data_IF_904792510664
#
_entry.id   IF_904792510664
#
_cell.length_a   1.000
_cell.length_b   1.000
_cell.length_c   1.000
_cell.angle_alpha   90.00
_cell.angle_beta   90.00
_cell.angle_gamma   90.00
#
_symmetry.space_group_name_H-M   'P 1'
#
loop_
_entity.id
_entity.type
_entity.pdbx_description
1 polymer ?
#
# COMPACT_ATOMS: atom_id res chain seq x y z
N UNK A 1 -8.40 -2.92 86.45
CA UNK A 1 -10.28 -2.91 86.05
C UNK A 1 -9.81 -2.35 84.55
N UNK A 2 -10.37 -2.97 83.91
CA UNK A 2 -11.31 -2.93 82.21
C UNK A 2 -10.14 -1.58 81.25
N UNK A 3 -9.26 -1.93 80.09
CA UNK A 3 -9.95 -1.50 79.00
C UNK A 3 -9.87 0.09 78.80
N UNK A 4 -9.76 0.64 77.45
CA UNK A 4 -9.67 0.38 76.06
C UNK A 4 -8.68 0.97 75.51
N UNK A 5 -8.80 -0.65 74.27
CA UNK A 5 -8.10 -0.46 73.11
C UNK A 5 -8.51 0.74 71.94
N UNK A 6 -8.36 1.24 71.33
CA UNK A 6 -8.21 2.60 70.07
C UNK A 6 -7.30 1.99 68.91
N UNK A 7 -7.80 1.17 68.33
CA UNK A 7 -6.83 0.85 67.00
C UNK A 7 -7.67 1.55 66.30
N UNK A 8 -6.69 2.98 65.24
CA UNK A 8 -7.19 3.43 64.30
C UNK A 8 -6.86 2.51 63.05
N UNK A 9 -8.13 1.81 62.35
CA UNK A 9 -7.89 1.36 60.67
C UNK A 9 -7.62 2.36 60.21
N UNK A 10 -6.36 2.99 59.41
CA UNK A 10 -6.63 3.39 58.09
C UNK A 10 -6.85 2.34 57.29
N UNK A 11 -7.98 2.55 56.44
CA UNK A 11 -8.52 2.13 55.10
C UNK A 11 -7.50 1.97 53.92
N UNK A 12 -6.49 1.83 53.73
CA UNK A 12 -5.61 2.26 52.06
C UNK A 12 -6.83 1.11 51.21
N UNK A 13 -7.27 1.63 50.95
CA UNK A 13 -8.03 1.03 49.54
C UNK A 13 -6.45 1.00 48.45
N UNK A 14 -6.64 -0.60 48.46
CA UNK A 14 -5.37 -0.70 47.33
C UNK A 14 -6.23 -1.26 45.77
N UNK A 15 -5.87 0.21 45.36
CA UNK A 15 -6.71 0.08 43.72
C UNK A 15 -5.47 -0.95 43.08
N UNK A 16 -5.50 -1.80 42.34
CA UNK A 16 -5.22 -3.11 41.80
C UNK A 16 -5.58 -2.23 40.56
N UNK A 17 -4.44 -1.26 39.86
CA UNK A 17 -4.12 -0.91 38.55
C UNK A 17 -3.80 -2.01 37.74
N UNK A 18 -5.32 -2.51 37.11
CA UNK A 18 -5.16 -3.80 35.99
C UNK A 18 -4.78 -2.93 35.02
N UNK A 19 -3.60 -2.71 34.89
CA UNK A 19 -2.69 -2.76 33.50
C UNK A 19 -3.48 -3.69 32.14
N UNK A 20 -4.08 -2.32 31.44
CA UNK A 20 -5.03 -3.66 29.83
C UNK A 20 -4.01 -4.18 29.12
N UNK A 21 -3.24 -5.37 29.51
CA UNK A 21 -2.18 -5.87 28.15
C UNK A 21 -2.70 -5.85 27.23
N UNK A 22 -2.90 -4.65 26.58
CA UNK A 22 -3.02 -4.93 24.74
C UNK A 22 -1.76 -4.57 24.00
N UNK A 23 -1.20 -6.17 24.10
CA UNK A 23 0.19 -6.20 23.19
C UNK A 23 -0.62 -6.05 21.70
N UNK A 24 -1.04 -5.59 21.10
CA UNK A 24 -1.45 -5.51 19.76
C UNK A 24 -0.34 -5.31 18.80
N UNK A 25 0.45 -6.02 18.49
CA UNK A 25 1.31 -6.20 17.91
C UNK A 25 0.61 -5.48 16.39
N UNK A 26 1.08 -4.45 15.30
CA UNK A 26 0.46 -4.20 13.91
C UNK A 26 1.40 -5.31 13.52
N UNK A 27 0.56 -6.22 12.64
CA UNK A 27 1.09 -7.45 11.43
C UNK A 27 1.51 -6.45 9.94
N UNK A 28 2.31 -6.61 10.32
CA UNK A 28 3.33 -5.64 9.40
C UNK A 28 3.94 -6.76 8.49
N UNK A 29 3.00 -6.58 6.88
CA UNK A 29 3.98 -7.07 5.96
C UNK A 29 4.93 -6.46 5.31
N UNK A 30 5.54 -7.30 5.83
CA UNK A 30 7.08 -6.33 5.16
C UNK A 30 6.94 -5.91 3.55
N UNK A 31 6.51 -4.49 3.50
CA UNK A 31 6.87 -3.84 2.30
C UNK A 31 8.16 -4.04 1.30
N UNK A 32 8.06 -4.72 0.27
CA UNK A 32 8.98 -5.35 -0.97
C UNK A 32 9.03 -4.49 -2.25
N UNK A 33 9.68 -3.54 -2.27
CA UNK A 33 9.70 -2.98 -3.86
C UNK A 33 10.16 -3.73 -4.93
N UNK A 34 9.70 -3.50 -5.99
CA UNK A 34 10.24 -4.42 -6.89
C UNK A 34 11.11 -3.14 -7.22
N UNK A 35 12.76 -4.26 -8.31
CA UNK A 35 13.60 -3.68 -8.59
C UNK A 35 13.07 -4.18 -10.26
N UNK A 36 13.41 -2.97 -11.13
CA UNK A 36 13.53 -2.76 -12.71
C UNK A 36 14.53 -4.51 -13.06
N UNK A 37 13.54 -4.99 -13.82
CA UNK A 37 14.06 -6.28 -14.02
C UNK A 37 13.66 -6.57 -15.42
N UNK A 38 14.29 -5.72 -16.66
CA UNK A 38 13.61 -6.16 -18.16
C UNK A 38 13.45 -7.43 -18.54
N UNK A 39 12.73 -7.98 -19.37
CA UNK A 39 12.85 -9.17 -20.11
C UNK A 39 13.86 -9.27 -21.73
N UNK A 40 13.86 -8.09 -22.25
CA UNK A 40 14.90 -7.47 -22.97
C UNK A 40 16.03 -7.39 -22.78
N UNK A 41 16.74 -7.21 -24.11
CA UNK A 41 18.46 -7.22 -23.77
C UNK A 41 18.29 -5.59 -23.39
N UNK A 42 19.66 -5.35 -22.31
CA UNK A 42 19.75 -4.00 -22.10
C UNK A 42 19.75 -2.62 -23.50
N UNK A 43 20.70 -3.31 -24.50
CA UNK A 43 20.68 -2.43 -25.99
C UNK A 43 19.60 -2.23 -26.95
N UNK A 44 18.22 -3.35 -26.35
CA UNK A 44 17.05 -3.26 -27.45
C UNK A 44 16.03 -1.92 -27.25
N UNK A 45 16.07 -1.49 -28.55
CA UNK A 45 14.94 -0.39 -28.51
C UNK A 45 13.66 -0.85 -28.52
N UNK A 46 12.47 0.04 -27.94
CA UNK A 46 11.25 -0.80 -28.18
C UNK A 46 10.70 -0.87 -28.70
N UNK A 47 9.10 -1.89 -29.10
CA UNK A 47 8.85 -1.83 -30.14
C UNK A 47 8.03 -0.97 -30.81
N UNK A 48 7.56 -0.54 -32.08
CA UNK A 48 6.79 0.20 -32.68
C UNK A 48 5.75 0.73 -31.99
N UNK A 49 5.64 1.79 -31.43
CA UNK A 49 4.42 2.75 -30.85
C UNK A 49 3.04 2.82 -31.23
N UNK A 50 2.16 2.33 -30.99
CA UNK A 50 0.73 3.22 -30.87
C UNK A 50 0.63 3.99 -30.95
N UNK A 51 -0.28 4.64 -32.25
CA UNK A 51 -0.92 6.44 -31.25
C UNK A 51 -1.70 6.35 -29.88
N UNK A 52 -1.31 7.41 -29.24
CA UNK A 52 -1.17 7.45 -27.82
C UNK A 52 -3.06 7.77 -28.15
N UNK A 53 -3.50 7.36 -27.01
CA UNK A 53 -4.95 7.19 -26.99
C UNK A 53 -5.38 9.01 -26.96
N UNK A 54 -6.61 9.61 -26.79
CA UNK A 54 -7.01 10.69 -26.55
C UNK A 54 -6.99 11.11 -25.08
N UNK A 55 -6.54 12.17 -24.68
CA UNK A 55 -6.52 12.86 -23.46
C UNK A 55 -7.96 12.45 -22.78
N UNK A 56 -7.96 11.74 -21.77
CA UNK A 56 -9.10 11.81 -20.83
C UNK A 56 -9.20 12.60 -19.70
N UNK A 57 -10.64 13.57 -19.81
CA UNK A 57 -10.85 14.72 -18.68
C UNK A 57 -10.41 14.43 -17.28
N UNK A 58 -10.81 13.18 -17.26
CA UNK A 58 -10.37 13.03 -15.16
C UNK A 58 -9.50 12.13 -14.71
N UNK A 59 -8.25 12.80 -15.67
CA UNK A 59 -7.17 11.72 -15.86
C UNK A 59 -6.10 13.10 -16.27
N UNK A 60 -5.69 14.27 -15.17
CA UNK A 60 -4.95 15.23 -15.63
C UNK A 60 -3.43 14.88 -15.30
N UNK A 61 -3.22 13.88 -14.76
CA UNK A 61 -1.38 13.51 -14.67
C UNK A 61 -0.99 13.58 -16.13
N UNK A 62 0.42 13.55 -16.08
CA UNK A 62 1.24 13.52 -17.64
C UNK A 62 2.06 12.18 -17.33
N UNK A 63 2.29 11.52 -16.07
CA UNK A 63 2.73 10.95 -15.66
C UNK A 63 2.11 9.30 -15.45
N UNK A 64 1.12 9.51 -14.96
CA UNK A 64 0.08 7.82 -14.71
C UNK A 64 -0.88 7.90 -15.28
N UNK A 65 -1.64 8.68 -16.42
CA UNK A 65 -2.31 8.81 -17.37
C UNK A 65 -2.07 8.30 -18.78
N UNK A 66 -2.49 8.32 -19.52
CA UNK A 66 -2.35 7.82 -21.08
C UNK A 66 -1.83 8.79 -21.41
N UNK A 67 -0.13 8.29 -22.22
CA UNK A 67 0.53 9.58 -22.29
C UNK A 67 2.05 8.64 -22.71
N UNK A 68 2.79 9.74 -23.73
CA UNK A 68 3.76 8.87 -24.01
C UNK A 68 5.13 8.43 -22.71
N UNK A 69 4.85 8.89 -21.47
CA UNK A 69 6.17 8.72 -20.39
C UNK A 69 5.29 7.17 -20.69
N UNK A 70 4.10 6.75 -19.64
CA UNK A 70 3.60 5.56 -19.43
C UNK A 70 3.67 4.68 -20.33
N UNK A 71 3.19 4.72 -21.74
CA UNK A 71 3.26 3.54 -22.83
C UNK A 71 4.79 3.53 -23.32
N UNK A 72 5.72 4.18 -23.12
CA UNK A 72 7.01 3.91 -23.20
C UNK A 72 7.91 2.59 -22.23
N UNK A 73 7.49 2.96 -20.77
CA UNK A 73 7.78 2.43 -19.54
C UNK A 73 6.74 1.37 -20.12
N UNK A 74 5.51 1.10 -19.98
CA UNK A 74 4.61 -0.57 -20.31
C UNK A 74 5.48 -0.98 -21.34
N UNK A 75 5.82 -0.80 -22.41
CA UNK A 75 6.35 -1.33 -23.35
C UNK A 75 8.30 -1.66 -23.30
N UNK A 76 8.69 -0.95 -22.25
CA UNK A 76 10.03 -1.35 -22.02
C UNK A 76 9.68 -2.88 -21.08
N UNK A 77 8.96 -3.17 -20.44
CA UNK A 77 7.99 -3.95 -19.53
C UNK A 77 9.26 -4.58 -18.69
N UNK A 78 9.40 -3.19 -17.77
CA UNK A 78 10.87 -3.09 -16.82
C UNK A 78 10.28 -4.23 -15.63
N UNK A 79 8.99 -4.30 -15.51
CA UNK A 79 8.15 -5.20 -14.43
C UNK A 79 7.15 -6.64 -15.05
N UNK A 80 7.20 -7.69 -14.39
CA UNK A 80 6.30 -8.77 -14.43
C UNK A 80 5.18 -7.89 -14.67
N UNK A 81 4.49 -6.79 -13.65
CA UNK A 81 3.19 -6.76 -13.70
C UNK A 81 3.51 -5.07 -13.90
N UNK A 82 2.72 -4.58 -14.76
CA UNK A 82 2.84 -3.16 -15.71
C UNK A 82 2.02 -1.81 -14.29
N UNK A 83 1.59 -2.37 -13.14
CA UNK A 83 1.10 -1.97 -12.13
C UNK A 83 1.96 -1.51 -11.31
N UNK A 84 3.16 -2.26 -11.51
CA UNK A 84 4.16 -2.09 -10.53
C UNK A 84 5.20 -0.49 -10.74
N UNK A 85 5.29 -0.24 -12.04
CA UNK A 85 5.56 0.95 -12.61
C UNK A 85 4.28 2.16 -11.93
N UNK A 86 3.16 2.01 -12.10
CA UNK A 86 2.12 3.34 -11.81
C UNK A 86 2.17 2.90 -10.28
N UNK A 87 2.30 2.41 -9.04
CA UNK A 87 2.20 2.09 -8.00
C UNK A 87 3.44 2.97 -7.30
N UNK A 88 4.67 3.33 -8.32
CA UNK A 88 5.81 4.08 -8.17
C UNK A 88 5.58 5.51 -7.59
N UNK A 89 5.72 5.93 -6.31
CA UNK A 89 5.46 7.42 -6.89
C UNK A 89 7.03 8.35 -7.87
N UNK A 90 6.87 9.45 -7.85
CA UNK A 90 8.53 10.02 -8.45
C UNK A 90 9.42 10.55 -7.69
N UNK A 91 10.17 10.91 -7.43
CA UNK A 91 11.44 11.18 -6.89
C UNK A 91 11.41 13.08 -6.11
N UNK A 92 10.71 13.49 -7.54
CA UNK A 92 10.87 14.79 -8.04
C UNK A 92 9.65 14.97 -8.14
N UNK A 93 9.14 16.77 -8.74
CA UNK A 93 8.25 16.75 -8.90
C UNK A 93 7.74 16.35 -10.58
N UNK A 94 6.43 16.57 -10.89
CA UNK A 94 6.21 16.60 -12.72
C UNK A 94 7.07 16.95 -13.37
N UNK A 95 7.06 18.13 -13.26
CA UNK A 95 8.03 19.10 -14.42
C UNK A 95 9.20 18.35 -14.43
N UNK A 96 10.09 17.81 -12.99
CA UNK A 96 11.22 17.40 -13.15
C UNK A 96 11.75 16.24 -13.72
N UNK A 97 10.65 15.48 -13.62
CA UNK A 97 10.50 13.76 -14.21
C UNK A 97 10.36 13.64 -15.80
N UNK A 98 9.36 14.59 -16.26
CA UNK A 98 9.08 14.54 -17.69
C UNK A 98 9.69 15.30 -18.52
N UNK A 99 11.07 16.34 -17.86
CA UNK A 99 12.28 16.57 -18.45
C UNK A 99 13.23 15.72 -18.69
N UNK A 100 13.34 14.80 -17.34
CA UNK A 100 14.35 13.83 -17.65
C UNK A 100 13.48 12.76 -18.77
N UNK A 101 12.73 12.51 -18.81
CA UNK A 101 12.31 11.53 -19.72
C UNK A 101 12.58 12.25 -20.81
N UNK A 102 12.14 13.39 -21.59
CA UNK A 102 12.43 14.03 -22.58
C UNK A 102 14.02 13.99 -23.05
N UNK A 103 14.78 13.96 -22.14
CA UNK A 103 16.11 13.88 -22.45
C UNK A 103 16.90 12.37 -22.49
N UNK A 104 15.69 11.97 -22.44
CA UNK A 104 16.25 10.20 -23.39
C UNK A 104 16.39 10.44 -24.79
N UNK A 105 15.64 11.55 -25.66
CA UNK A 105 16.14 11.52 -26.68
C UNK A 105 14.83 10.64 -27.77
N UNK A 106 14.75 10.32 -28.84
CA UNK A 106 13.83 9.79 -29.82
C UNK A 106 14.03 8.70 -29.31
N UNK A 107 15.06 7.66 -29.39
CA UNK A 107 15.58 6.46 -29.51
C UNK A 107 16.05 5.56 -28.11
N UNK A 108 15.14 5.84 -26.99
CA UNK A 108 15.86 5.46 -26.30
C UNK A 108 15.82 3.74 -25.80
N UNK A 109 17.06 3.14 -25.30
CA UNK A 109 17.16 1.69 -24.99
C UNK A 109 16.31 1.37 -23.80
N UNK A 110 15.94 -0.06 -23.48
CA UNK A 110 15.33 -0.56 -22.46
C UNK A 110 16.25 -0.45 -21.26
N UNK A 111 17.58 -0.16 -21.29
CA UNK A 111 18.62 -0.11 -20.37
C UNK A 111 18.51 1.81 -19.43
N UNK A 112 18.21 2.53 -21.02
CA UNK A 112 18.21 3.92 -20.24
C UNK A 112 16.61 4.32 -19.77
N UNK A 113 15.55 3.38 -20.03
CA UNK A 113 14.25 3.96 -20.00
C UNK A 113 14.62 3.22 -18.27
N UNK A 114 15.40 1.66 -17.90
CA UNK A 114 15.50 1.28 -16.42
C UNK A 114 16.38 2.13 -15.91
N UNK A 115 17.15 3.29 -16.28
CA UNK A 115 17.78 3.95 -14.86
C UNK A 115 17.27 5.08 -15.33
N UNK A 116 16.34 5.24 -15.95
CA UNK A 116 15.17 6.66 -15.66
C UNK A 116 14.37 6.43 -14.92
N UNK A 117 13.45 5.20 -14.86
CA UNK A 117 12.65 4.33 -13.59
C UNK A 117 13.40 4.59 -12.24
N UNK A 118 14.79 4.10 -12.30
CA UNK A 118 15.53 3.86 -10.92
C UNK A 118 15.87 4.85 -10.36
N UNK A 119 16.27 5.97 -10.75
CA UNK A 119 16.59 7.27 -10.46
C UNK A 119 15.46 8.42 -10.20
N UNK A 120 14.02 8.27 -10.99
CA UNK A 120 13.18 9.43 -10.50
C UNK A 120 11.97 8.63 -10.37
N UNK A 121 12.43 7.28 -9.93
CA UNK A 121 10.87 6.83 -9.71
C UNK A 121 11.30 6.02 -7.68
N UNK A 122 10.60 6.29 -6.62
CA UNK A 122 10.58 5.83 -6.00
C UNK A 122 10.10 4.11 -5.82
N UNK A 123 10.52 3.46 -4.31
CA UNK A 123 9.89 2.03 -4.23
C UNK A 123 7.69 2.22 -4.35
N UNK A 124 7.46 1.04 -4.73
CA UNK A 124 5.59 1.04 -4.37
C UNK A 124 5.43 0.59 -3.21
N UNK A 125 4.23 0.73 -2.55
CA UNK A 125 3.74 0.59 -1.31
C UNK A 125 4.28 1.16 -0.43
N UNK A 126 4.90 2.58 -0.32
CA UNK A 126 5.60 2.81 1.00
C UNK A 126 4.65 3.91 1.45
N UNK A 127 3.69 4.33 1.05
CA UNK A 127 3.01 4.99 1.06
C UNK A 127 1.44 4.57 1.83
N UNK A 128 1.59 3.48 2.17
CA UNK A 128 0.23 2.61 2.52
C UNK A 128 1.09 1.99 4.02
N UNK A 129 0.43 2.07 5.25
CA UNK A 129 0.69 1.11 6.32
C UNK A 129 -0.11 0.58 6.80
N UNK A 130 0.54 -0.75 7.69
CA UNK A 130 -0.22 -1.49 8.65
C UNK A 130 -1.00 -0.81 9.83
N UNK A 131 -2.28 -0.95 10.15
CA UNK A 131 -2.21 -0.26 11.43
C UNK A 131 -3.47 -1.32 12.18
N UNK A 132 -3.55 -1.11 13.56
CA UNK A 132 -4.08 -2.03 14.43
C UNK A 132 -5.52 -1.74 14.13
N UNK A 133 -6.31 -2.73 14.15
CA UNK A 133 -7.85 -2.86 14.03
C UNK A 133 -8.45 -2.78 16.24
N UNK A 134 -9.06 -1.13 16.04
CA UNK A 134 -9.27 -1.17 17.22
C UNK A 134 -10.02 -1.96 17.49
N UNK A 135 -10.18 -2.56 18.97
CA UNK A 135 -11.80 -3.37 19.54
C UNK A 135 -11.98 -4.88 18.78
N UNK A 136 -10.70 -5.26 18.04
CA UNK A 136 -10.51 -6.60 16.86
C UNK A 136 -10.63 -7.66 18.21
N UNK A 137 -11.75 -8.95 18.27
CA UNK A 137 -11.80 -10.02 19.16
C UNK A 137 -11.49 -11.53 17.95
N UNK A 138 -10.19 -11.82 18.22
CA UNK A 138 -9.97 -12.69 17.37
C UNK A 138 -11.21 -14.09 17.40
N UNK A 139 -11.93 -14.07 18.36
CA UNK A 139 -12.86 -15.02 18.67
C UNK A 139 -14.33 -14.14 18.76
N UNK A 140 -14.95 -14.03 17.51
CA UNK A 140 -16.18 -12.67 17.68
C UNK A 140 -17.12 -13.92 17.92
N UNK A 141 -18.52 -13.11 18.88
CA UNK A 141 -19.56 -13.92 19.18
C UNK A 141 -20.32 -14.80 18.00
N UNK A 142 -20.70 -14.33 16.78
CA UNK A 142 -21.29 -14.82 16.00
C UNK A 142 -20.86 -16.05 15.84
N UNK A 143 -20.10 -16.70 15.90
CA UNK A 143 -19.45 -18.08 15.59
C UNK A 143 -19.91 -19.24 16.36
N UNK A 144 -20.12 -18.48 17.76
CA UNK A 144 -20.81 -20.10 18.62
C UNK A 144 -22.24 -19.84 18.00
N UNK A 145 -22.71 -19.53 16.78
CA UNK A 145 -24.10 -19.70 16.34
C UNK A 145 -24.10 -20.42 14.97
N UNK A 146 -22.77 -20.77 14.39
CA UNK A 146 -22.27 -21.46 13.11
C UNK A 146 -22.25 -22.86 13.45
N UNK A 147 -23.20 -23.87 13.68
CA UNK A 147 -23.12 -25.09 13.60
C UNK A 147 -22.44 -26.15 12.83
N UNK A 148 -21.86 -25.75 11.77
CA UNK A 148 -21.24 -27.01 10.94
C UNK A 148 -19.85 -26.52 10.88
N UNK A 149 -18.76 -27.04 11.56
CA UNK A 149 -17.83 -27.09 11.73
C UNK A 149 -16.67 -26.35 11.19
N UNK A 150 -16.86 -26.60 9.34
CA UNK A 150 -16.08 -26.04 7.96
C UNK A 150 -16.32 -24.83 8.15
N UNK A 151 -18.04 -24.13 8.20
CA UNK A 151 -18.44 -23.24 8.00
C UNK A 151 -17.66 -22.03 9.18
N UNK A 152 -17.75 -22.70 10.62
CA UNK A 152 -17.24 -21.66 11.53
C UNK A 152 -15.75 -21.92 11.47
N UNK A 153 -14.73 -22.81 11.14
CA UNK A 153 -13.39 -22.75 10.85
C UNK A 153 -12.89 -21.90 9.27
N UNK A 154 -13.81 -22.04 8.30
CA UNK A 154 -14.02 -21.21 7.26
C UNK A 154 -13.99 -19.61 7.92
N UNK A 155 -15.18 -19.28 8.69
CA UNK A 155 -15.63 -17.54 9.15
C UNK A 155 -14.67 -17.00 10.07
N UNK A 156 -13.82 -18.08 10.92
CA UNK A 156 -12.55 -17.91 11.72
C UNK A 156 -11.59 -17.16 10.88
N UNK A 157 -11.14 -18.50 9.98
CA UNK A 157 -10.05 -17.59 9.36
C UNK A 157 -10.16 -16.55 8.25
N UNK A 158 -11.13 -15.92 7.54
CA UNK A 158 -11.59 -15.07 7.00
C UNK A 158 -11.76 -14.14 7.90
N UNK A 159 -12.06 -14.08 9.22
CA UNK A 159 -11.64 -12.81 10.17
C UNK A 159 -10.68 -12.51 10.40
N UNK A 160 -9.80 -13.57 10.63
CA UNK A 160 -8.42 -13.24 11.29
C UNK A 160 -7.60 -12.89 10.10
N UNK A 161 -7.88 -12.35 8.55
CA UNK A 161 -7.39 -11.73 7.82
C UNK A 161 -7.60 -10.09 7.84
N UNK A 162 -8.45 -9.68 8.58
CA UNK A 162 -8.61 -8.13 8.64
C UNK A 162 -7.78 -7.55 9.40
N UNK A 163 -7.39 -8.05 10.34
CA UNK A 163 -5.74 -7.65 10.97
C UNK A 163 -4.99 -7.63 10.35
N UNK A 164 -4.61 -7.82 8.44
CA UNK A 164 -3.69 -8.17 7.78
C UNK A 164 -3.68 -7.60 6.75
N UNK A 165 -5.06 -7.00 6.61
CA UNK A 165 -5.61 -6.41 5.13
C UNK A 165 -5.80 -4.86 5.65
N UNK A 166 -6.04 -4.53 7.01
CA UNK A 166 -6.55 -3.29 6.82
C UNK A 166 -5.11 -2.75 7.04
N UNK A 167 -5.23 -1.06 6.37
CA UNK A 167 -4.52 -0.26 5.93
C UNK A 167 -5.18 1.16 6.31
N UNK A 168 -3.63 1.95 6.41
CA UNK A 168 -4.14 3.55 6.61
C UNK A 168 -3.07 4.12 5.98
N UNK A 169 -2.96 5.60 5.75
CA UNK A 169 -2.31 6.48 4.68
C UNK A 169 -1.23 7.20 5.10
N UNK A 170 0.19 6.45 5.04
CA UNK A 170 1.36 6.95 6.22
C UNK A 170 1.42 8.11 5.30
N UNK A 171 1.43 9.61 6.38
CA UNK A 171 2.08 10.91 5.41
C UNK A 171 3.30 11.44 5.67
N UNK A 172 4.27 10.85 6.35
CA UNK A 172 5.37 10.87 6.03
C UNK A 172 5.83 10.39 4.32
N UNK A 173 5.24 9.67 3.79
CA UNK A 173 5.27 9.02 2.45
C UNK A 173 4.80 9.47 1.48
N UNK A 174 4.00 10.30 1.78
CA UNK A 174 2.67 10.89 0.65
C UNK A 174 3.71 12.18 -0.14
N UNK A 175 3.45 11.67 -1.64
CA UNK A 175 3.16 13.26 -2.27
C UNK A 175 2.50 13.94 -2.33
N UNK A 176 2.92 15.02 -2.12
CA UNK A 176 1.98 16.59 -1.92
C UNK A 176 1.75 17.16 -3.28
N UNK A 177 2.09 16.24 -4.92
CA UNK A 177 1.78 17.29 -5.85
C UNK A 177 2.58 17.90 -6.42
N UNK A 178 3.66 18.59 -5.37
CA UNK A 178 4.61 19.50 -5.57
C UNK A 178 5.79 19.09 -5.29
N UNK A 179 6.38 18.56 -5.11
CA UNK A 179 7.70 17.78 -4.72
C UNK A 179 7.71 16.93 -5.35
N UNK A 180 6.63 16.40 -5.57
CA UNK A 180 6.82 14.51 -6.26
C UNK A 180 5.15 14.01 -6.04
N UNK A 181 5.02 13.45 -7.62
CA UNK A 181 3.48 12.82 -7.46
C UNK A 181 3.37 11.18 -7.38
N UNK A 182 2.30 11.02 -6.91
CA UNK A 182 1.81 9.74 -7.01
C UNK A 182 0.56 9.43 -7.32
N UNK A 183 0.67 7.93 -7.89
CA UNK A 183 -1.17 7.90 -8.36
C UNK A 183 -1.87 7.21 -6.97
N UNK A 184 -1.52 6.99 -5.98
CA UNK A 184 -2.68 6.64 -5.02
C UNK A 184 -3.41 8.41 -3.94
N UNK A 185 -4.78 7.70 -4.02
CA UNK A 185 -5.63 8.76 -3.55
C UNK A 185 -5.34 8.53 -1.93
N UNK A 186 -4.83 9.37 -1.11
CA UNK A 186 -5.13 9.70 0.73
C UNK A 186 -6.23 9.86 0.75
N UNK A 187 -6.02 8.35 1.56
CA UNK A 187 -7.74 8.77 2.64
C UNK A 187 -7.41 9.23 4.29
N UNK A 188 -8.37 9.65 5.10
CA UNK A 188 -8.14 9.97 5.85
C UNK A 188 -9.18 9.40 7.02
N UNK A 189 -9.53 8.10 6.70
CA UNK A 189 -9.87 6.93 7.35
C UNK A 189 -9.15 5.49 7.12
N UNK A 190 -9.39 4.65 8.14
CA UNK A 190 -8.74 3.23 7.90
C UNK A 190 -9.52 2.30 6.92
N UNK A 191 -8.78 1.74 6.00
CA UNK A 191 -9.48 1.01 4.89
C UNK A 191 -9.03 -0.51 4.66
N UNK A 192 -9.81 -1.15 4.07
CA UNK A 192 -9.24 -2.44 3.90
C UNK A 192 -9.01 -2.78 2.28
N UNK A 193 -7.83 -3.10 2.19
CA UNK A 193 -7.23 -3.40 0.74
C UNK A 193 -7.11 -4.77 0.59
N UNK A 194 -7.60 -5.61 -0.38
CA UNK A 194 -7.56 -6.48 -1.21
C UNK A 194 -6.52 -7.00 -0.76
N UNK A 195 -6.55 -8.27 -0.51
CA UNK A 195 -4.85 -9.02 -0.09
C UNK A 195 -4.33 -9.24 -1.68
N UNK A 196 -3.01 -7.83 -2.06
CA UNK A 196 -2.41 -8.01 -3.06
C UNK A 196 -0.94 -9.38 -3.28
N UNK A 197 -1.26 -10.10 -4.02
CA UNK A 197 -0.33 -11.64 -4.57
C UNK A 197 -0.85 -12.40 -5.26
N UNK A 198 -1.87 -12.18 -5.97
CA UNK A 198 -1.91 -13.44 -6.78
C UNK A 198 -1.43 -13.72 -8.10
N UNK A 199 -0.22 -14.33 -7.66
CA UNK A 199 0.59 -14.88 -8.98
C UNK A 199 -0.19 -15.73 -9.68
N UNK A 200 -0.88 -15.30 -10.68
CA UNK A 200 -1.38 -15.96 -12.24
C UNK A 200 -2.41 -15.60 -12.60
N UNK A 201 -3.14 -14.68 -12.15
CA UNK A 201 -3.89 -14.69 -13.43
C UNK A 201 -4.43 -12.79 -12.99
N UNK A 202 -4.18 -12.28 -14.24
CA UNK A 202 -4.54 -11.19 -14.26
C UNK A 202 -5.94 -11.06 -14.63
N UNK A 203 -6.07 -10.72 -13.25
CA UNK A 203 -7.47 -9.63 -12.74
C UNK A 203 -6.94 -8.20 -12.71
N UNK A 204 -8.21 -7.79 -13.84
CA UNK A 204 -7.53 -6.10 -14.06
C UNK A 204 -8.30 -5.17 -12.69
N UNK A 205 -7.56 -4.38 -12.31
CA UNK A 205 -8.12 -2.24 -11.84
C UNK A 205 -9.68 -2.90 -10.81
N UNK A 206 -8.90 -2.73 -9.42
CA UNK A 206 -9.98 -2.41 -9.04
C UNK A 206 -8.90 -2.33 -7.33
N UNK A 207 -8.19 -1.32 -7.11
CA UNK A 207 -7.63 -0.74 -5.83
C UNK A 207 -7.22 0.68 -5.91
N UNK A 208 -8.70 1.38 -5.93
CA UNK A 208 -8.65 2.65 -5.15
C UNK A 208 -10.25 3.27 -5.22
N UNK A 209 -11.48 2.44 -4.02
CA UNK A 209 -12.21 3.25 -3.35
C UNK A 209 -13.22 3.56 -4.70
N UNK A 210 -13.94 2.37 -5.16
CA UNK A 210 -15.49 3.18 -5.78
C UNK A 210 -16.41 2.61 -3.99
N UNK A 211 -16.99 4.20 -3.63
CA UNK A 211 -18.06 4.37 -3.07
C UNK A 211 -18.71 5.56 -2.83
#
# INVERSE_FOLDING_TARGET
MLTVLTIVACLFHTTLAQTPITNASVFQIPVSTAVASPSAAPTSLLPPQVPLPPKQPWCPSEIFCAGPLLQSVNLANLFPDQKTFVDKPTVNSTNVTLQAFQSLGSNPTVEQYQNFVNAFFKGEGLELEGLILPNFNPNPPFLANVSDSLVKAFSQTVHSFWTQLIRGTNSSSLCNGIQCESSLIPLNHTFVVPGMKLSRYHLGSFAYVLW
#
